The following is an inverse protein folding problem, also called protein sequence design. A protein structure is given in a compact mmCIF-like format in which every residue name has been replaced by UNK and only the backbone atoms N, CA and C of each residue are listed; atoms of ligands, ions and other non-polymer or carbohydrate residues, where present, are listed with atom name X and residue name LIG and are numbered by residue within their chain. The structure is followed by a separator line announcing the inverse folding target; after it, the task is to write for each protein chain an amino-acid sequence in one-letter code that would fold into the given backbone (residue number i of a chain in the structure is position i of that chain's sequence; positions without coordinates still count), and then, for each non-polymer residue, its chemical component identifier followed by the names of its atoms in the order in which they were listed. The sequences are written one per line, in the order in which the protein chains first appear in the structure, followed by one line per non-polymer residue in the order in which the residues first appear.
data_IF_170452502331
#
_entry.id   IF_170452502331
#
_cell.length_a   1.000
_cell.length_b   1.000
_cell.length_c   1.000
_cell.angle_alpha   90.00
_cell.angle_beta   90.00
_cell.angle_gamma   90.00
#
_symmetry.space_group_name_H-M   'P 1'
#
loop_
_entity.id
_entity.type
_entity.pdbx_description
1 polymer ?
#
# COMPACT_ATOMS: atom_id res chain seq x y z
N UNK A 1 36.64 32.16 -16.57
CA UNK A 1 36.24 31.37 -15.44
C UNK A 1 37.33 31.08 -14.43
N UNK A 2 36.91 31.67 -12.70
CA UNK A 2 37.70 31.43 -12.22
C UNK A 2 37.53 30.09 -11.40
N UNK A 3 38.96 29.35 -10.70
CA UNK A 3 38.95 27.91 -10.18
C UNK A 3 37.47 28.11 -9.22
N UNK A 4 36.97 28.87 -8.16
CA UNK A 4 35.84 28.96 -7.64
C UNK A 4 34.75 28.84 -8.38
N UNK A 5 34.57 29.43 -9.68
CA UNK A 5 33.56 29.43 -10.61
C UNK A 5 33.38 27.88 -11.22
N UNK A 6 34.07 27.22 -11.80
CA UNK A 6 34.19 25.94 -12.10
C UNK A 6 34.17 24.84 -10.81
N UNK A 7 34.34 24.86 -9.83
CA UNK A 7 33.54 24.42 -8.57
C UNK A 7 32.25 24.40 -8.07
N UNK A 8 31.67 25.65 -8.50
CA UNK A 8 30.36 25.97 -8.11
C UNK A 8 29.71 25.20 -9.27
N UNK A 9 29.75 25.21 -9.96
CA UNK A 9 29.28 24.72 -11.38
C UNK A 9 29.25 23.33 -11.48
N UNK A 10 30.19 22.45 -11.32
CA UNK A 10 30.39 21.16 -10.77
C UNK A 10 29.33 20.98 -9.49
N UNK A 11 29.70 21.47 -8.73
CA UNK A 11 28.93 21.13 -7.31
C UNK A 11 27.32 21.20 -7.85
N UNK A 12 26.57 22.03 -8.53
CA UNK A 12 25.15 22.28 -9.28
C UNK A 12 25.17 21.10 -10.13
N UNK A 13 25.67 20.94 -11.00
CA UNK A 13 25.80 19.42 -11.76
C UNK A 13 25.46 18.24 -10.23
N UNK A 14 26.41 18.15 -9.65
CA UNK A 14 26.15 16.93 -9.12
C UNK A 14 25.24 17.17 -8.20
N UNK A 15 24.50 18.03 -7.76
CA UNK A 15 23.45 18.45 -6.82
C UNK A 15 22.12 17.70 -7.90
N UNK A 16 22.42 18.01 -9.45
CA UNK A 16 20.71 18.07 -10.16
C UNK A 16 20.92 16.30 -10.19
N UNK A 17 21.95 15.75 -10.70
CA UNK A 17 21.83 14.33 -10.92
C UNK A 17 21.67 13.87 -9.61
N UNK A 18 21.99 14.17 -8.85
CA UNK A 18 21.40 13.38 -7.31
C UNK A 18 19.61 13.46 -6.80
N UNK A 19 19.68 14.89 -7.26
CA UNK A 19 18.13 15.25 -7.19
C UNK A 19 17.68 14.19 -7.91
N UNK A 20 17.84 14.04 -9.40
CA UNK A 20 17.33 12.76 -10.41
C UNK A 20 17.77 11.71 -9.74
N UNK A 21 18.44 11.33 -9.37
CA UNK A 21 18.34 10.12 -8.74
C UNK A 21 17.34 9.80 -7.60
N UNK A 22 17.29 10.77 -6.79
CA UNK A 22 15.90 10.49 -6.01
C UNK A 22 14.93 10.49 -6.42
N UNK A 23 14.13 11.32 -7.14
CA UNK A 23 13.58 11.14 -7.87
C UNK A 23 12.98 9.41 -8.27
N UNK A 24 14.11 8.91 -9.16
CA UNK A 24 13.92 7.51 -9.69
C UNK A 24 13.68 6.79 -8.31
N UNK A 25 14.18 6.55 -7.43
CA UNK A 25 13.99 5.86 -5.75
C UNK A 25 12.83 6.09 -5.64
N UNK A 26 12.30 7.56 -5.47
CA UNK A 26 11.05 8.11 -4.93
C UNK A 26 9.98 7.01 -5.96
N UNK A 27 10.49 7.01 -7.02
CA UNK A 27 9.20 6.26 -8.22
C UNK A 27 8.98 4.89 -7.95
N UNK A 28 10.11 4.11 -7.81
CA UNK A 28 10.59 2.81 -7.78
C UNK A 28 9.92 2.12 -6.42
N UNK A 29 10.13 3.32 -5.30
CA UNK A 29 9.50 3.43 -3.94
C UNK A 29 7.53 2.93 -4.26
N UNK A 30 7.11 4.21 -4.79
CA UNK A 30 5.47 3.90 -5.01
C UNK A 30 5.10 2.78 -6.18
N UNK A 31 6.26 2.08 -6.77
CA UNK A 31 5.53 1.19 -7.95
C UNK A 31 5.53 0.12 -6.76
N UNK A 32 6.74 -0.39 -6.29
CA UNK A 32 6.93 -1.43 -5.38
C UNK A 32 5.52 -1.49 -4.47
N UNK A 33 5.36 -0.37 -3.34
CA UNK A 33 4.04 -0.26 -2.82
C UNK A 33 2.68 -0.39 -3.33
N UNK A 34 2.71 -0.07 -4.37
CA UNK A 34 1.63 -0.23 -5.37
C UNK A 34 1.46 -1.64 -5.95
N UNK A 35 2.35 -2.62 -6.18
CA UNK A 35 2.70 -3.58 -6.23
C UNK A 35 2.26 -4.49 -4.91
N UNK A 36 2.55 -4.40 -3.94
CA UNK A 36 2.53 -4.66 -2.35
C UNK A 36 1.05 -5.26 -2.25
N UNK A 37 0.25 -3.55 -2.61
CA UNK A 37 -1.18 -3.22 -1.97
C UNK A 37 -1.79 -4.30 -3.39
N UNK A 38 -1.54 -4.65 -4.50
CA UNK A 38 -2.39 -5.30 -5.41
C UNK A 38 -2.52 -6.15 -4.87
N UNK A 39 -1.21 -6.70 -4.68
CA UNK A 39 -1.00 -8.34 -4.31
C UNK A 39 -2.21 -8.79 -3.12
N UNK A 40 -1.81 -7.80 -2.56
CA UNK A 40 -2.20 -7.92 -1.02
C UNK A 40 -3.81 -8.07 -1.24
N UNK A 41 -4.52 -7.14 -2.22
CA UNK A 41 -5.70 -7.23 -2.55
C UNK A 41 -6.21 -7.92 -3.27
N UNK A 42 -5.44 -9.02 -3.90
CA UNK A 42 -5.73 -10.35 -4.71
C UNK A 42 -6.20 -11.49 -3.56
N UNK A 43 -4.80 -11.34 -3.47
CA UNK A 43 -5.05 -12.09 -1.99
C UNK A 43 -6.00 -12.59 -1.15
N UNK A 44 -6.46 -11.18 -0.73
CA UNK A 44 -7.65 -11.08 0.23
C UNK A 44 -8.96 -11.35 -0.44
N UNK A 45 -9.47 -10.73 -1.44
CA UNK A 45 -10.20 -11.40 -2.40
C UNK A 45 -10.40 -12.53 -2.71
N UNK A 46 -9.53 -13.43 -2.90
CA UNK A 46 -9.57 -14.70 -3.04
C UNK A 46 -9.79 -15.75 -1.65
N UNK A 47 -9.77 -15.03 -0.36
CA UNK A 47 -9.78 -15.34 0.84
C UNK A 47 -11.26 -15.34 0.83
N UNK A 48 -11.88 -13.69 0.81
CA UNK A 48 -13.43 -13.68 0.59
C UNK A 48 -14.07 -14.47 -0.38
N UNK A 49 -13.65 -14.71 -1.54
CA UNK A 49 -14.31 -15.48 -2.52
C UNK A 49 -15.05 -16.97 -2.68
N UNK A 50 -13.26 -17.17 -1.25
CA UNK A 50 -13.44 -18.63 -0.92
C UNK A 50 -14.83 -19.03 0.32
N UNK A 51 -15.11 -17.99 0.59
CA UNK A 51 -16.35 -18.06 1.91
C UNK A 51 -17.14 -17.81 1.58
N UNK A 52 -17.82 -17.79 0.03
CA UNK A 52 -19.24 -17.42 -0.48
C UNK A 52 -19.20 -19.22 -1.50
N UNK A 53 -20.39 -19.46 -1.50
CA UNK A 53 -20.24 -20.64 -3.00
C UNK A 53 -20.40 -20.24 -4.23
N UNK A 54 -21.08 -18.84 -4.65
CA UNK A 54 -21.03 -18.78 -6.00
C UNK A 54 -20.93 -17.30 -6.07
N UNK A 55 -18.91 -16.98 -5.72
CA UNK A 55 -19.14 -15.30 -5.62
C UNK A 55 -19.31 -14.78 -6.52
N UNK A 56 -19.47 -15.26 -7.96
CA UNK A 56 -19.70 -14.63 -8.82
C UNK A 56 -21.11 -13.61 -9.35
N UNK A 57 -21.65 -14.33 -8.38
CA UNK A 57 -23.46 -13.93 -8.34
C UNK A 57 -23.75 -12.68 -7.57
N UNK A 58 -22.76 -12.10 -6.99
CA UNK A 58 -22.56 -11.32 -5.96
C UNK A 58 -21.94 -9.97 -6.90
N UNK A 59 -22.93 -8.52 -6.91
CA UNK A 59 -22.62 -7.28 -6.59
C UNK A 59 -21.79 -6.75 -5.98
N UNK A 60 -20.57 -5.66 -6.42
CA UNK A 60 -19.47 -5.11 -5.58
C UNK A 60 -20.33 -4.23 -4.56
N UNK A 61 -21.51 -4.09 -4.66
CA UNK A 61 -22.01 -3.15 -3.70
C UNK A 61 -23.02 -4.34 -2.49
N UNK A 62 -22.99 -5.41 -3.09
CA UNK A 62 -23.93 -6.10 -2.51
C UNK A 62 -22.54 -6.84 -1.22
N UNK A 63 -21.65 -7.08 -1.57
CA UNK A 63 -20.08 -7.72 -1.15
C UNK A 63 -19.86 -6.81 0.19
N UNK A 64 -19.91 -5.38 -0.44
CA UNK A 64 -19.76 -4.19 0.55
C UNK A 64 -20.14 -4.42 1.72
N UNK A 65 -22.00 -4.62 1.55
CA UNK A 65 -22.97 -4.21 2.78
C UNK A 65 -22.77 -5.23 3.35
N UNK A 66 -22.79 -6.71 2.57
CA UNK A 66 -22.15 -7.86 3.61
C UNK A 66 -21.12 -7.67 4.28
N UNK A 67 -19.92 -7.13 4.06
CA UNK A 67 -19.03 -6.90 4.48
C UNK A 67 -19.55 -5.94 5.83
N UNK A 68 -19.84 -4.83 5.71
CA UNK A 68 -20.17 -3.87 6.77
C UNK A 68 -21.13 -4.64 7.98
N UNK A 69 -22.27 -4.96 7.53
CA UNK A 69 -23.03 -6.07 8.58
C UNK A 69 -22.43 -7.19 9.55
N UNK A 70 -21.48 -7.81 8.31
CA UNK A 70 -20.89 -8.85 9.15
C UNK A 70 -19.74 -8.42 10.38
N UNK A 71 -19.31 -7.02 10.15
CA UNK A 71 -18.07 -6.44 10.76
C UNK A 71 -18.87 -5.42 12.06
N UNK A 72 -20.10 -5.56 12.15
CA UNK A 72 -20.83 -4.40 13.29
C UNK A 72 -20.82 -5.82 14.27
N UNK A 73 -20.84 -7.00 13.59
CA UNK A 73 -21.70 -8.13 15.29
C UNK A 73 -20.25 -8.59 16.31
N UNK A 74 -20.83 -8.17 17.66
CA UNK A 74 -19.64 -8.32 18.50
C UNK A 74 -18.92 -9.42 18.42
N UNK A 75 -18.65 -10.80 17.58
CA UNK A 75 -18.06 -11.46 17.59
C UNK A 75 -17.17 -11.12 16.40
N UNK A 76 -17.53 -10.23 15.66
CA UNK A 76 -16.18 -9.76 14.88
C UNK A 76 -15.31 -8.27 15.52
N UNK A 77 -16.06 -7.65 16.15
CA UNK A 77 -15.31 -6.80 16.89
C UNK A 77 -14.61 -6.72 17.86
N UNK A 78 -14.70 -7.84 18.81
CA UNK A 78 -13.98 -8.52 19.73
C UNK A 78 -12.66 -9.24 19.29
N UNK A 79 -13.18 -10.31 17.79
CA UNK A 79 -11.95 -10.78 17.39
C UNK A 79 -10.76 -9.46 16.55
N UNK A 80 -11.59 -8.54 15.93
CA UNK A 80 -10.48 -7.15 15.55
C UNK A 80 -9.78 -7.04 16.42
N UNK A 81 -10.26 -6.65 18.04
CA UNK A 81 -9.75 -5.98 18.79
C UNK A 81 -8.49 -7.17 19.76
N UNK A 82 -8.74 -8.61 19.84
CA UNK A 82 -7.60 -9.28 19.67
C UNK A 82 -6.46 -9.16 18.78
N UNK A 83 -6.64 -9.28 17.34
CA UNK A 83 -5.76 -8.98 16.03
C UNK A 83 -5.16 -7.81 16.32
N UNK A 84 -5.80 -6.41 16.38
CA UNK A 84 -5.42 -5.32 17.08
C UNK A 84 -4.60 -5.52 17.92
N UNK A 85 -4.55 -6.33 19.04
CA UNK A 85 -3.69 -6.38 20.48
C UNK A 85 -2.42 -6.99 20.13
N UNK A 86 -2.78 -8.33 19.28
CA UNK A 86 -1.57 -8.54 18.81
C UNK A 86 -0.55 -8.18 17.97
N UNK A 87 -1.13 -7.54 16.93
CA UNK A 87 -0.36 -6.60 16.26
C UNK A 87 0.30 -5.34 16.75
N UNK A 88 -0.22 -4.85 17.67
CA UNK A 88 0.32 -3.31 18.61
C UNK A 88 1.11 -3.56 19.28
N UNK A 89 1.35 -5.34 19.70
CA UNK A 89 1.82 -5.34 20.81
C UNK A 89 3.77 -4.99 20.65
N UNK A 90 3.58 -4.90 19.38
CA UNK A 90 5.51 -4.68 19.44
C UNK A 90 5.65 -3.25 19.31
#
# INVERSE_FOLDING_TARGET
MTDIEEKIAKAEEEIRQLQNRKRKLLNQKKDAERKARTHRLIERGAILESLLEKPEQYSNEQIKDLLEIAFQTAQAQEHLRKIGEENGAN
#
